data_IF_819162017066
#
_entry.id   IF_819162017066
#
_cell.length_a   1.000
_cell.length_b   1.000
_cell.length_c   1.000
_cell.angle_alpha   90.00
_cell.angle_beta   90.00
_cell.angle_gamma   90.00
#
_symmetry.space_group_name_H-M   'P 1'
#
loop_
_entity.id
_entity.type
_entity.pdbx_description
1 polymer ?
#
# COMPACT_ATOMS: atom_id res chain seq x y z
N UNK A 1 43.40 19.65 27.31
CA UNK A 1 42.09 19.18 26.77
C UNK A 1 41.19 19.85 26.64
N UNK A 2 40.56 19.10 24.95
CA UNK A 2 39.94 20.15 24.15
C UNK A 2 38.43 19.45 24.19
N UNK A 3 37.63 19.91 24.61
CA UNK A 3 36.34 19.78 25.19
C UNK A 3 35.29 19.92 23.38
N UNK A 4 34.85 19.26 22.62
CA UNK A 4 33.49 19.13 21.43
C UNK A 4 32.43 19.94 21.81
N UNK A 5 32.20 20.67 21.12
CA UNK A 5 30.48 21.23 21.36
C UNK A 5 29.68 19.93 21.26
N UNK A 6 28.44 19.98 21.38
CA UNK A 6 27.54 18.96 21.43
C UNK A 6 26.55 19.20 20.58
N UNK A 7 25.65 17.76 19.90
CA UNK A 7 24.86 17.94 19.18
C UNK A 7 24.11 19.00 19.20
N UNK A 8 23.19 19.32 18.35
CA UNK A 8 22.47 19.58 17.67
C UNK A 8 21.32 18.58 17.43
N UNK A 9 20.26 19.54 17.90
CA UNK A 9 18.51 18.64 18.19
C UNK A 9 17.57 18.36 16.87
N UNK A 10 17.47 16.18 17.15
CA UNK A 10 16.19 16.49 15.82
C UNK A 10 14.92 17.49 15.75
N UNK A 11 14.76 18.58 16.95
CA UNK A 11 13.67 19.07 16.11
C UNK A 11 13.81 20.02 15.68
N UNK A 12 15.17 20.96 15.09
CA UNK A 12 15.02 21.83 14.33
C UNK A 12 15.19 21.31 12.67
N UNK A 13 15.15 20.26 12.34
CA UNK A 13 15.48 19.26 11.21
C UNK A 13 13.73 19.34 10.61
N UNK A 14 12.52 18.76 11.71
CA UNK A 14 11.12 18.88 11.88
C UNK A 14 10.72 20.45 11.30
N UNK A 15 11.30 21.52 11.94
CA UNK A 15 10.38 22.90 11.94
C UNK A 15 11.02 22.86 10.75
N UNK A 16 11.77 23.06 9.85
CA UNK A 16 12.64 23.61 8.69
C UNK A 16 11.77 22.75 7.97
N UNK A 17 11.91 21.46 7.77
CA UNK A 17 10.66 20.56 6.96
C UNK A 17 9.19 20.90 7.00
N UNK A 18 8.55 21.28 7.95
CA UNK A 18 7.36 21.88 7.82
C UNK A 18 7.71 23.64 7.51
N UNK A 19 8.37 24.53 7.19
CA UNK A 19 8.56 25.71 6.96
C UNK A 19 8.67 25.48 5.53
N UNK A 20 9.56 24.62 4.53
CA UNK A 20 9.82 24.42 3.40
C UNK A 20 8.10 23.62 2.56
N UNK A 21 7.47 22.54 3.74
CA UNK A 21 6.46 22.41 3.34
C UNK A 21 5.29 22.97 2.64
N UNK A 22 5.17 24.34 3.87
CA UNK A 22 3.99 25.41 3.47
C UNK A 22 4.57 26.24 2.28
N UNK A 23 5.52 26.67 2.19
CA UNK A 23 6.55 27.61 1.28
C UNK A 23 6.05 26.33 -0.37
N UNK A 24 6.83 25.58 -0.17
CA UNK A 24 6.15 24.40 -1.22
C UNK A 24 4.73 24.08 -2.07
N UNK A 25 3.92 24.24 -1.19
CA UNK A 25 2.47 23.90 -0.93
C UNK A 25 1.87 25.74 -1.31
N UNK A 26 1.90 26.71 -1.34
CA UNK A 26 1.64 27.74 -1.70
C UNK A 26 2.46 27.85 -2.71
N UNK A 27 3.15 27.59 -3.50
CA UNK A 27 4.04 28.14 -4.83
C UNK A 27 3.10 26.86 -5.69
N UNK A 28 3.14 25.29 -4.76
CA UNK A 28 1.93 24.82 -5.83
C UNK A 28 0.62 25.20 -5.84
N UNK A 29 0.17 26.06 -5.41
CA UNK A 29 -1.06 27.01 -5.39
C UNK A 29 -1.24 27.51 -6.58
N UNK A 30 0.01 28.30 -6.34
CA UNK A 30 0.43 29.55 -7.56
C UNK A 30 1.03 28.82 -8.96
N UNK A 31 1.37 27.51 -8.81
CA UNK A 31 2.08 27.32 -9.91
C UNK A 31 0.06 26.21 -10.87
N UNK A 32 -0.22 26.12 -9.95
CA UNK A 32 -1.63 25.52 -10.67
C UNK A 32 -2.47 26.51 -11.06
N UNK A 33 -2.59 27.74 -10.63
CA UNK A 33 -3.34 29.21 -10.71
C UNK A 33 -2.67 29.38 -12.09
N UNK A 34 -1.00 29.21 -12.79
CA UNK A 34 -0.01 29.54 -13.38
C UNK A 34 -0.66 28.13 -14.57
N UNK A 35 -0.92 26.76 -14.19
CA UNK A 35 -1.51 25.96 -14.89
C UNK A 35 -2.62 26.42 -16.29
N UNK A 36 -3.51 27.26 -15.40
CA UNK A 36 -4.68 28.03 -16.41
C UNK A 36 -4.11 28.72 -17.40
N UNK A 37 -2.96 29.63 -17.00
CA UNK A 37 -2.23 30.24 -17.97
C UNK A 37 -1.03 29.67 -19.33
N UNK A 38 -1.44 28.62 -19.28
CA UNK A 38 -0.44 27.86 -20.31
C UNK A 38 1.15 27.68 -20.24
N UNK A 39 1.74 28.37 -19.41
CA UNK A 39 3.43 29.00 -19.02
C UNK A 39 4.09 27.79 -18.49
N UNK A 40 4.06 26.86 -18.23
CA UNK A 40 4.98 25.42 -17.32
C UNK A 40 5.20 24.44 -18.39
N UNK A 41 5.95 24.03 -18.89
CA UNK A 41 6.69 22.94 -19.64
C UNK A 41 6.93 21.65 -18.65
N UNK A 42 6.58 20.76 -19.34
CA UNK A 42 6.77 19.06 -18.44
C UNK A 42 7.84 19.18 -17.80
N UNK A 43 8.81 19.63 -18.30
CA UNK A 43 10.64 19.38 -17.98
C UNK A 43 10.11 20.13 -16.36
N UNK A 44 9.63 21.00 -15.94
CA UNK A 44 9.64 21.59 -14.90
C UNK A 44 9.05 20.69 -13.39
N UNK A 45 7.85 20.16 -14.21
CA UNK A 45 6.79 19.43 -13.13
C UNK A 45 7.61 18.10 -12.86
N UNK A 46 8.14 17.46 -13.94
CA UNK A 46 9.18 16.00 -13.74
C UNK A 46 10.37 16.26 -13.03
N UNK A 47 11.02 17.40 -12.66
CA UNK A 47 12.08 18.10 -11.74
C UNK A 47 11.24 18.16 -10.13
N UNK A 48 10.84 18.46 -10.04
CA UNK A 48 9.76 18.81 -8.79
C UNK A 48 9.84 17.22 -8.13
N UNK A 49 8.82 16.42 -9.07
CA UNK A 49 8.50 15.23 -8.74
C UNK A 49 9.90 14.23 -7.96
N UNK A 50 10.55 14.84 -8.86
CA UNK A 50 12.30 13.80 -8.77
C UNK A 50 12.34 14.78 -7.15
N UNK A 51 12.44 15.94 -7.20
CA UNK A 51 13.41 16.97 -5.91
C UNK A 51 12.18 16.01 -5.11
N UNK A 52 10.81 15.87 -5.02
CA UNK A 52 10.07 15.21 -3.92
C UNK A 52 10.44 13.92 -3.54
N UNK A 53 10.60 13.07 -4.30
CA UNK A 53 11.13 12.09 -3.77
C UNK A 53 12.86 11.78 -3.56
N UNK A 54 13.43 12.43 -3.75
CA UNK A 54 15.04 12.62 -3.18
C UNK A 54 14.89 12.97 -1.78
N UNK A 55 14.27 13.75 -1.56
CA UNK A 55 13.63 14.78 -0.43
C UNK A 55 13.11 14.12 0.29
N UNK A 56 12.53 12.97 0.27
CA UNK A 56 11.93 11.49 1.23
C UNK A 56 10.31 12.60 1.69
N UNK A 57 9.94 13.73 0.88
CA UNK A 57 9.14 15.23 1.20
C UNK A 57 7.43 14.30 0.74
N UNK A 58 7.23 12.70 1.01
CA UNK A 58 6.30 12.03 -0.37
C UNK A 58 6.28 10.87 0.00
N UNK A 59 6.91 10.26 1.37
CA UNK A 59 5.71 9.01 1.37
C UNK A 59 5.07 8.57 1.58
N UNK A 60 4.76 8.19 -0.04
CA UNK A 60 3.13 8.16 0.05
C UNK A 60 2.26 7.32 0.61
N UNK A 61 0.94 7.84 1.10
CA UNK A 61 -0.29 7.28 1.77
C UNK A 61 -0.55 5.83 1.83
N UNK A 62 0.39 5.14 0.32
CA UNK A 62 0.56 3.95 0.14
C UNK A 62 1.22 3.08 0.92
N UNK A 63 2.34 3.65 0.97
CA UNK A 63 3.62 2.96 1.78
C UNK A 63 3.11 2.66 3.03
N UNK A 64 2.14 3.53 4.10
CA UNK A 64 1.64 3.71 5.24
C UNK A 64 0.38 2.64 5.56
N UNK A 65 -0.32 2.55 4.40
CA UNK A 65 -0.87 1.55 4.49
C UNK A 65 -0.96 0.19 3.55
N UNK A 66 0.18 -0.08 3.18
CA UNK A 66 0.90 -1.00 2.85
C UNK A 66 1.41 -1.88 4.09
N UNK A 67 2.66 -1.36 4.92
CA UNK A 67 3.17 -1.75 6.30
C UNK A 67 1.72 -1.70 7.59
N UNK A 68 0.85 -0.78 7.23
CA UNK A 68 -0.20 -1.11 8.27
C UNK A 68 -0.90 -2.32 7.90
N UNK A 69 -0.74 -2.80 6.92
CA UNK A 69 -1.96 -4.17 6.28
C UNK A 69 -1.21 -5.12 6.98
N UNK A 70 0.32 -5.10 6.42
CA UNK A 70 1.34 -6.66 6.63
C UNK A 70 1.44 -7.01 8.37
N UNK A 71 1.65 -5.42 9.10
CA UNK A 71 1.72 -5.62 10.73
C UNK A 71 -0.04 -6.35 11.06
N UNK A 72 -0.50 -5.79 10.95
CA UNK A 72 -2.24 -6.39 11.27
C UNK A 72 -2.63 -7.90 10.26
N UNK A 73 -2.28 -7.88 9.65
CA UNK A 73 -2.27 -9.45 8.89
C UNK A 73 -1.27 -10.58 9.79
N UNK A 74 0.19 -10.12 9.89
CA UNK A 74 0.87 -10.70 10.86
C UNK A 74 0.46 -10.97 12.19
N UNK A 75 -0.10 -10.31 12.81
CA UNK A 75 -0.45 -10.15 14.14
C UNK A 75 -2.17 -10.75 14.59
N UNK A 76 -2.63 -10.83 13.67
CA UNK A 76 -3.91 -11.96 13.85
C UNK A 76 -3.86 -13.36 13.37
N UNK A 77 -2.24 -13.48 12.59
CA UNK A 77 -2.13 -14.86 12.47
C UNK A 77 -1.26 -15.11 13.16
N UNK A 78 -0.53 -14.61 13.75
CA UNK A 78 0.34 -15.35 15.42
C UNK A 78 -0.97 -15.64 16.19
N UNK A 79 -1.65 -14.32 16.38
CA UNK A 79 -2.73 -14.61 17.65
C UNK A 79 -3.56 -16.02 16.97
N UNK A 80 -3.58 -16.66 15.86
CA UNK A 80 -3.87 -17.90 15.55
C UNK A 80 -3.18 -19.11 15.34
N UNK A 81 -1.90 -18.63 16.10
CA UNK A 81 -0.84 -19.98 15.76
C UNK A 81 -0.08 -20.13 14.97
N UNK A 82 0.02 -19.22 13.81
CA UNK A 82 0.78 -19.52 12.90
C UNK A 82 1.90 -18.54 13.00
N UNK A 83 3.09 -19.27 11.99
CA UNK A 83 4.28 -18.48 12.65
C UNK A 83 4.53 -18.12 11.20
N UNK A 84 4.79 -16.45 11.33
CA UNK A 84 5.73 -15.72 10.30
C UNK A 84 6.39 -15.13 10.16
N UNK A 85 6.93 -15.09 9.06
CA UNK A 85 8.19 -14.17 8.54
C UNK A 85 7.85 -12.92 7.69
N UNK A 86 8.44 -12.08 7.24
CA UNK A 86 8.55 -10.61 6.72
C UNK A 86 9.52 -10.92 5.94
N UNK A 87 9.32 -10.57 4.37
CA UNK A 87 10.06 -10.70 3.60
C UNK A 87 10.77 -9.41 2.93
N UNK A 88 11.77 -9.22 3.44
CA UNK A 88 12.79 -7.75 2.64
C UNK A 88 13.33 -8.09 1.42
N UNK A 89 13.30 -6.73 0.96
CA UNK A 89 14.08 -6.57 -0.44
C UNK A 89 13.45 -7.09 -1.70
N UNK A 90 12.61 -6.46 -2.54
CA UNK A 90 11.87 -7.20 -4.05
C UNK A 90 12.02 -8.38 -3.54
N UNK A 91 12.05 -9.18 -2.69
CA UNK A 91 11.64 -10.90 -2.78
C UNK A 91 10.47 -10.85 -3.82
N UNK A 92 10.51 -12.16 -3.93
CA UNK A 92 9.27 -12.16 -5.47
C UNK A 92 7.61 -12.15 -5.14
N UNK A 93 7.14 -10.88 -5.00
CA UNK A 93 6.16 -10.35 -4.87
C UNK A 93 5.29 -11.12 -3.61
N UNK A 94 5.60 -11.63 -2.57
CA UNK A 94 5.21 -11.90 -1.68
C UNK A 94 5.32 -11.28 0.09
N UNK A 95 4.20 -10.44 0.50
CA UNK A 95 4.77 -10.10 2.02
C UNK A 95 5.25 -10.69 3.27
N UNK A 96 4.93 -11.92 3.10
CA UNK A 96 5.03 -12.74 4.42
C UNK A 96 5.02 -14.24 3.90
N UNK A 97 5.81 -14.87 4.76
CA UNK A 97 5.77 -16.05 4.57
C UNK A 97 5.52 -16.66 6.00
N UNK A 98 4.39 -17.67 5.66
CA UNK A 98 3.32 -18.50 6.79
C UNK A 98 4.00 -20.22 6.77
N UNK A 99 3.93 -20.28 7.95
CA UNK A 99 3.70 -21.63 8.37
C UNK A 99 2.53 -22.07 9.55
N UNK A 100 1.83 -22.49 9.20
CA UNK A 100 0.80 -22.97 9.74
C UNK A 100 0.68 -23.99 11.12
N UNK A 101 -0.07 -23.96 11.61
CA UNK A 101 0.14 -24.65 13.25
C UNK A 101 0.23 -26.28 13.32
N UNK A 102 0.30 -26.90 12.10
CA UNK A 102 -0.02 -28.17 11.26
C UNK A 102 1.28 -28.64 9.98
N UNK A 103 1.95 -27.33 10.12
CA UNK A 103 3.23 -27.41 9.12
C UNK A 103 3.63 -27.22 7.80
N UNK A 104 1.90 -27.25 7.56
CA UNK A 104 1.94 -26.77 6.27
C UNK A 104 2.29 -25.21 6.24
N UNK A 105 3.39 -24.96 4.74
CA UNK A 105 3.90 -23.58 4.57
C UNK A 105 3.06 -22.84 3.34
N UNK A 106 2.58 -21.85 3.43
CA UNK A 106 2.33 -20.85 2.66
C UNK A 106 2.41 -19.37 2.61
N UNK A 107 2.37 -18.93 0.97
CA UNK A 107 2.80 -17.43 1.02
C UNK A 107 1.46 -16.42 0.97
N UNK A 108 1.57 -14.94 1.93
CA UNK A 108 0.86 -13.90 1.63
C UNK A 108 1.08 -12.74 1.08
N UNK A 109 0.02 -12.06 0.16
CA UNK A 109 0.45 -11.10 -0.28
C UNK A 109 -0.12 -10.21 0.34
N UNK A 110 -0.37 -9.12 1.12
CA UNK A 110 -1.00 -8.04 1.42
C UNK A 110 -1.32 -6.78 0.54
N UNK A 111 -2.35 -6.49 0.99
CA UNK A 111 -2.81 -5.25 -0.14
C UNK A 111 -3.44 -4.36 1.03
N UNK A 112 -2.78 -3.15 1.52
CA UNK A 112 -3.53 -2.37 2.53
C UNK A 112 -4.02 -0.95 1.72
N UNK A 113 -5.24 -0.49 2.14
CA UNK A 113 -5.86 1.00 1.78
C UNK A 113 -6.55 1.84 2.80
N UNK A 114 -6.61 3.04 2.84
CA UNK A 114 -7.28 3.55 3.73
C UNK A 114 -8.25 3.87 3.47
N UNK A 115 -9.34 3.76 2.01
CA UNK A 115 -10.12 4.96 1.40
C UNK A 115 -10.73 3.36 0.39
N UNK A 116 -11.96 3.45 0.86
CA UNK A 116 -12.64 2.68 0.33
C UNK A 116 -13.21 2.77 -1.58
N UNK A 117 -11.64 2.75 -1.94
CA UNK A 117 -11.69 2.29 -3.60
C UNK A 117 -11.12 1.10 -4.02
N UNK A 118 -10.86 1.06 -5.49
CA UNK A 118 -10.36 -0.42 -6.07
C UNK A 118 -8.90 -0.56 -5.38
N UNK A 119 -9.39 -1.82 -5.35
CA UNK A 119 -7.80 -2.34 -5.12
C UNK A 119 -6.76 -2.90 -5.99
N UNK A 120 -5.87 -2.12 -6.32
CA UNK A 120 -4.52 -2.55 -7.38
C UNK A 120 -3.95 -3.55 -6.95
N UNK A 121 -4.28 -4.90 -7.43
CA UNK A 121 -3.45 -5.66 -7.32
C UNK A 121 -2.26 -5.77 -8.00
N UNK A 122 -2.38 -5.02 -9.70
CA UNK A 122 -0.92 -5.28 -10.47
C UNK A 122 -1.90 -7.20 -11.52
N UNK A 123 -0.89 -7.26 -11.73
CA UNK A 123 -0.34 -8.58 -12.37
C UNK A 123 -0.47 -9.76 -11.31
N UNK A 124 -1.85 -10.63 -11.35
CA UNK A 124 -1.93 -11.44 -10.34
C UNK A 124 -1.20 -13.05 -10.66
N UNK A 125 -0.50 -13.79 -10.05
CA UNK A 125 0.15 -14.70 -10.90
C UNK A 125 -0.49 -16.18 -9.66
N UNK A 126 -0.79 -17.16 -10.29
CA UNK A 126 -1.67 -18.57 -10.19
C UNK A 126 -0.76 -19.18 -9.41
N UNK A 127 0.05 -19.06 -8.30
CA UNK A 127 1.36 -19.29 -7.53
C UNK A 127 0.12 -20.67 -6.76
N UNK A 128 0.49 -21.85 -6.44
CA UNK A 128 -0.28 -22.14 -5.55
C UNK A 128 0.62 -21.80 -4.33
N UNK A 129 -0.23 -22.07 -3.26
CA UNK A 129 -0.47 -21.94 -1.61
C UNK A 129 0.05 -20.48 -1.74
N UNK A 130 -0.42 -19.38 -2.60
CA UNK A 130 -0.48 -18.07 -2.49
C UNK A 130 -1.71 -17.29 -2.43
N UNK A 131 -1.58 -16.77 -1.03
CA UNK A 131 -3.35 -16.09 -0.88
C UNK A 131 -3.02 -14.31 -0.57
N UNK A 132 -3.90 -14.07 -0.95
CA UNK A 132 -4.34 -12.18 -0.84
C UNK A 132 -5.06 -12.18 0.48
N UNK A 133 -4.31 -11.27 1.10
CA UNK A 133 -4.88 -10.51 2.07
C UNK A 133 -5.41 -8.97 1.82
N UNK A 134 -6.36 -8.92 1.26
CA UNK A 134 -6.87 -7.39 1.26
C UNK A 134 -7.32 -6.63 2.79
N UNK A 135 -6.46 -5.75 3.04
CA UNK A 135 -6.77 -5.36 4.63
C UNK A 135 -7.08 -3.63 4.22
N UNK A 136 -8.62 -3.23 4.94
CA UNK A 136 -9.41 -1.75 4.62
C UNK A 136 -8.35 -1.45 6.37
N UNK A 137 -8.28 -0.19 6.57
CA UNK A 137 -7.77 0.03 7.71
C UNK A 137 -8.29 1.75 7.88
N UNK A 138 -9.15 1.91 9.08
CA UNK A 138 -9.95 2.86 9.06
C UNK A 138 -9.01 4.09 9.09
N UNK A 139 -9.68 5.22 9.07
CA UNK A 139 -8.61 6.07 9.13
C UNK A 139 -8.96 6.55 11.29
N UNK A 140 -10.17 6.04 11.29
CA UNK A 140 -10.53 6.17 12.72
C UNK A 140 -9.98 5.22 13.50
N UNK A 141 -9.03 5.00 14.63
CA UNK A 141 -8.26 4.38 14.82
C UNK A 141 -9.05 3.74 15.93
N UNK A 142 -10.35 3.82 16.42
CA UNK A 142 -11.24 2.49 17.41
C UNK A 142 -11.68 2.11 16.33
N UNK A 143 -11.96 1.94 14.91
CA UNK A 143 -12.46 0.97 13.76
C UNK A 143 -11.49 -0.19 13.87
N UNK A 144 -11.34 -1.49 14.46
CA UNK A 144 -10.95 -2.43 13.70
C UNK A 144 -10.68 -2.51 12.49
N UNK A 145 -9.49 -2.86 11.68
CA UNK A 145 -9.50 -3.07 10.51
C UNK A 145 -9.89 -4.42 9.73
N UNK A 146 -10.26 -4.34 8.88
CA UNK A 146 -11.77 -5.64 8.15
C UNK A 146 -10.32 -6.02 7.23
N UNK A 147 -10.55 -7.37 6.74
CA UNK A 147 -9.72 -8.21 6.56
C UNK A 147 -10.56 -9.23 5.24
N UNK A 148 -9.81 -9.18 4.35
CA UNK A 148 -10.72 -10.15 2.98
C UNK A 148 -9.43 -11.11 2.62
N UNK A 149 -9.79 -12.12 2.88
CA UNK A 149 -8.86 -13.48 2.59
C UNK A 149 -8.82 -14.13 1.36
N UNK A 150 -8.12 -14.17 0.11
CA UNK A 150 -8.26 -14.67 -1.13
C UNK A 150 -7.45 -15.80 -0.86
N UNK A 151 -7.67 -16.90 -1.81
CA UNK A 151 -6.90 -17.62 -2.81
C UNK A 151 -6.25 -16.78 -4.08
N UNK A 152 -4.81 -16.87 -4.72
CA UNK A 152 -4.57 -16.32 -5.40
C UNK A 152 -5.24 -17.05 -6.97
N UNK A 153 -5.95 -17.55 -7.15
CA UNK A 153 -6.87 -18.41 -8.25
C UNK A 153 -7.79 -17.49 -7.98
N UNK A 154 -9.20 -17.23 -7.15
CA UNK A 154 -9.82 -16.73 -6.99
C UNK A 154 -9.86 -15.02 -7.12
N UNK A 155 -8.96 -14.62 -7.12
CA UNK A 155 -8.10 -13.47 -7.05
C UNK A 155 -8.16 -13.23 -8.62
N UNK A 156 -7.40 -13.95 -9.11
CA UNK A 156 -7.22 -13.67 -10.71
C UNK A 156 -8.35 -14.31 -11.85
N UNK A 157 -9.16 -14.97 -11.37
CA UNK A 157 -10.14 -14.99 -11.83
C UNK A 157 -11.23 -13.63 -11.33
N UNK A 158 -11.55 -13.02 -10.39
CA UNK A 158 -12.01 -11.82 -10.32
C UNK A 158 -11.16 -11.05 -11.03
N UNK A 159 -10.33 -10.86 -11.10
CA UNK A 159 -9.51 -9.37 -12.17
C UNK A 159 -9.78 -9.50 -13.49
N UNK A 160 -9.59 -10.95 -13.94
CA UNK A 160 -9.55 -11.12 -15.30
C UNK A 160 -11.17 -10.70 -15.81
N UNK A 161 -11.93 -11.42 -14.50
CA UNK A 161 -13.69 -11.10 -15.13
C UNK A 161 -14.16 -9.37 -15.09
N UNK A 162 -13.14 -8.62 -14.14
CA UNK A 162 -13.60 -7.02 -13.87
C UNK A 162 -12.56 -6.66 -15.36
N UNK A 163 -11.37 -7.30 -15.85
CA UNK A 163 -11.04 -6.51 -17.28
C UNK A 163 -12.00 -6.65 -18.46
N UNK A 164 -12.81 -7.61 -18.39
CA UNK A 164 -13.77 -7.85 -18.95
C UNK A 164 -14.68 -7.51 -19.41
N UNK A 165 -15.19 -7.29 -18.14
CA UNK A 165 -15.98 -6.20 -17.89
C UNK A 165 -15.96 -5.02 -18.32
N UNK A 166 -14.34 -4.05 -17.96
CA UNK A 166 -13.77 -2.87 -18.50
C UNK A 166 -13.94 -3.07 -19.90
N UNK A 167 -13.40 -3.98 -20.44
CA UNK A 167 -13.13 -3.83 -22.05
C UNK A 167 -14.37 -3.80 -22.74
N UNK A 168 -15.49 -4.70 -22.37
CA UNK A 168 -17.23 -4.22 -23.01
C UNK A 168 -17.52 -2.77 -22.81
N UNK A 169 -16.98 -2.28 -21.62
CA UNK A 169 -18.24 -1.23 -21.02
C UNK A 169 -16.67 0.18 -21.75
N UNK A 170 -16.08 -0.18 -22.33
CA UNK A 170 -15.17 0.93 -22.96
C UNK A 170 -14.20 1.68 -21.66
N UNK A 171 -14.31 1.32 -20.46
CA UNK A 171 -13.64 2.06 -19.59
C UNK A 171 -12.16 1.52 -19.61
N UNK A 172 -11.59 2.77 -19.74
CA UNK A 172 -10.10 3.12 -19.83
C UNK A 172 -9.55 1.66 -18.54
N UNK A 173 -8.16 0.98 -19.07
CA UNK A 173 -7.78 -0.19 -18.42
C UNK A 173 -7.78 0.44 -16.80
N UNK A 174 -8.13 0.35 -15.97
CA UNK A 174 -7.99 0.85 -14.70
C UNK A 174 -6.83 -0.64 -14.28
N UNK A 175 -5.58 0.28 -14.14
CA UNK A 175 -4.72 -0.73 -13.22
C UNK A 175 -5.41 -2.12 -12.92
N UNK A 176 -5.26 -2.84 -13.28
CA UNK A 176 -5.23 -4.61 -13.12
C UNK A 176 -5.78 -4.65 -11.28
N UNK A 177 -6.97 -4.37 -11.30
CA UNK A 177 -7.60 -4.51 -9.82
C UNK A 177 -8.85 -5.12 -9.67
N UNK A 178 -9.65 -4.95 -8.33
CA UNK A 178 -10.56 -5.30 -7.96
C UNK A 178 -11.58 -3.95 -7.10
N UNK A 179 -13.04 -4.37 -7.71
CA UNK A 179 -13.57 -2.92 -7.25
C UNK A 179 -13.78 -3.40 -5.43
N UNK A 180 -13.92 -2.47 -4.75
CA UNK A 180 -14.29 -2.15 -3.36
C UNK A 180 -14.97 -2.63 -2.70
N UNK A 181 -15.84 -3.80 -3.23
CA UNK A 181 -16.93 -4.73 -2.83
C UNK A 181 -16.78 -5.61 -3.11
N UNK A 182 -15.79 -6.68 -4.64
CA UNK A 182 -15.61 -7.56 -4.74
C UNK A 182 -15.07 -8.53 -3.84
N UNK A 183 -14.13 -8.30 -2.79
CA UNK A 183 -13.75 -9.12 -1.60
C UNK A 183 -14.36 -9.15 -0.18
N UNK A 184 -15.81 -8.69 -0.93
CA UNK A 184 -16.77 -8.71 0.58
C UNK A 184 -17.05 -9.96 1.16
N UNK A 185 -17.47 -10.97 -0.02
CA UNK A 185 -17.56 -12.59 0.84
C UNK A 185 -16.57 -12.95 0.96
N UNK A 186 -15.17 -12.28 1.15
CA UNK A 186 -14.03 -13.35 1.74
C UNK A 186 -13.72 -12.44 2.98
N UNK A 187 -14.73 -11.64 3.61
CA UNK A 187 -14.33 -10.83 4.78
C UNK A 187 -14.36 -11.86 5.60
N UNK A 188 -13.24 -11.82 6.65
CA UNK A 188 -13.26 -12.69 7.80
C UNK A 188 -12.62 -14.09 7.89
N UNK A 189 -12.59 -14.45 6.26
CA UNK A 189 -12.53 -15.65 6.06
C UNK A 189 -11.01 -16.75 6.17
N UNK A 190 -10.46 -16.31 7.50
CA UNK A 190 -9.64 -17.16 7.50
C UNK A 190 -9.15 -18.60 7.82
N UNK A 191 -10.43 -19.36 7.75
CA UNK A 191 -10.66 -20.58 7.57
C UNK A 191 -9.86 -21.05 5.95
N UNK A 192 -9.99 -20.34 5.35
CA UNK A 192 -9.53 -20.46 3.57
C UNK A 192 -7.60 -20.99 3.45
N UNK A 193 -7.20 -20.49 5.02
CA UNK A 193 -5.70 -20.81 4.89
C UNK A 193 -5.53 -22.01 5.49
N UNK A 194 -3.94 -23.18 5.30
CA UNK A 194 -4.35 -24.11 6.03
C UNK A 194 -4.00 -24.06 7.20
N UNK A 195 -4.46 -25.07 7.79
CA UNK A 195 -5.09 -25.31 9.46
C UNK A 195 -3.16 -24.99 9.99
#
# INVERSE_FOLDING_TARGET
>A
MKIYPSFTTCADKHLIGIKLSLVLSAWLGELRKQRQAKQITDNQLTWFVQLRRSLGLGRSVHYFSQWSSQFYVAAELTRRGYIVSFTMGNAPKTDLLVESPEGDTFRIQCKGQFNKSAWLTGEVRDIKDLYYTFVYVSKNVQEPPRFFIMAAKDVKVMVQKEKERAARENLKPFSAGLLWKMPHPYEGRWDLLPA
#
